data_IF_259199358601
#
_entry.id   IF_259199358601
#
_cell.length_a   1.000
_cell.length_b   1.000
_cell.length_c   1.000
_cell.angle_alpha   90.00
_cell.angle_beta   90.00
_cell.angle_gamma   90.00
#
_symmetry.space_group_name_H-M   'P 1'
#
loop_
_entity.id
_entity.type
_entity.pdbx_description
1 polymer ?
#
# COMPACT_ATOMS: atom_id res chain seq x y z
N UNK A 1 -9.21 16.46 -14.64
CA UNK A 1 -9.50 15.57 -13.63
C UNK A 1 -8.53 14.71 -13.69
N UNK A 2 -7.28 13.90 -13.05
CA UNK A 2 -5.82 13.90 -13.79
C UNK A 2 -6.07 11.80 -13.74
N UNK A 3 -6.77 11.05 -12.20
CA UNK A 3 -6.56 10.43 -12.20
C UNK A 3 -8.10 9.33 -12.11
N UNK A 4 -9.08 10.56 -12.33
CA UNK A 4 -10.93 9.99 -11.36
C UNK A 4 -11.40 8.73 -11.80
N UNK A 5 -10.87 7.83 -12.52
CA UNK A 5 -11.53 6.92 -13.57
C UNK A 5 -10.63 5.42 -13.42
N UNK A 6 -9.32 5.67 -12.53
CA UNK A 6 -8.57 4.30 -12.33
C UNK A 6 -9.34 3.15 -11.31
N UNK A 7 -9.10 2.31 -11.93
CA UNK A 7 -8.96 1.53 -11.34
C UNK A 7 -8.21 1.15 -9.61
N UNK A 8 -8.96 0.70 -8.62
CA UNK A 8 -8.01 0.26 -7.45
C UNK A 8 -6.95 -0.84 -7.98
N UNK A 9 -6.05 -1.45 -7.39
CA UNK A 9 -5.07 -2.95 -7.61
C UNK A 9 -5.76 -3.86 -7.64
N UNK A 10 -5.56 -4.58 -7.91
CA UNK A 10 -6.00 -6.43 -8.40
C UNK A 10 -6.27 -6.83 -7.04
N UNK A 11 -5.34 -6.71 -5.96
CA UNK A 11 -4.89 -7.45 -4.41
C UNK A 11 -5.77 -7.05 -3.56
N UNK A 12 -6.29 -5.25 -3.45
CA UNK A 12 -7.50 -5.18 -2.77
C UNK A 12 -8.83 -5.06 -3.26
N UNK A 13 -9.07 -5.57 -4.52
CA UNK A 13 -10.74 -5.87 -5.21
C UNK A 13 -10.76 -7.29 -4.53
N UNK A 14 -12.54 -7.32 -4.27
CA UNK A 14 -13.27 -7.99 -3.75
C UNK A 14 -13.51 -9.52 -4.78
N UNK A 15 -13.11 -10.66 -4.72
CA UNK A 15 -12.98 -11.33 -5.98
C UNK A 15 -14.41 -13.03 -5.25
N UNK A 16 -15.55 -12.27 -5.44
CA UNK A 16 -16.78 -13.26 -5.44
C UNK A 16 -17.19 -14.11 -6.18
N UNK A 17 -16.75 -14.14 -7.31
CA UNK A 17 -17.25 -14.71 -8.58
C UNK A 17 -15.75 -15.47 -8.92
N UNK A 18 -16.35 -16.70 -9.66
CA UNK A 18 -14.96 -17.25 -9.94
C UNK A 18 -14.09 -16.89 -11.08
N UNK A 19 -14.98 -16.11 -12.11
CA UNK A 19 -14.18 -15.19 -13.13
C UNK A 19 -13.48 -14.38 -12.69
N UNK A 20 -13.54 -13.45 -11.28
CA UNK A 20 -13.09 -12.21 -10.75
C UNK A 20 -11.62 -12.83 -10.24
N UNK A 21 -12.09 -14.18 -9.33
CA UNK A 21 -10.53 -14.73 -8.76
C UNK A 21 -9.58 -15.34 -10.14
N UNK A 22 -10.02 -15.53 -10.96
CA UNK A 22 -9.25 -15.94 -12.68
C UNK A 22 -9.01 -14.82 -12.99
N UNK A 23 -9.01 -13.44 -13.31
CA UNK A 23 -8.65 -12.34 -13.44
C UNK A 23 -7.94 -11.88 -12.29
N UNK A 24 -7.95 -12.64 -11.34
CA UNK A 24 -6.52 -12.35 -10.21
C UNK A 24 -7.28 -10.87 -9.03
N UNK A 25 -8.40 -11.20 -9.16
CA UNK A 25 -8.72 -10.31 -8.50
C UNK A 25 -8.72 -10.41 -6.59
N UNK A 26 -8.06 -9.91 -5.64
CA UNK A 26 -7.96 -10.52 -4.47
C UNK A 26 -6.52 -11.33 -4.16
N UNK A 27 -5.51 -11.74 -5.78
CA UNK A 27 -4.55 -12.58 -5.31
C UNK A 27 -3.23 -11.21 -4.93
N UNK A 28 -2.63 -11.82 -4.02
CA UNK A 28 -1.98 -11.04 -3.15
C UNK A 28 -1.42 -9.84 -2.65
N UNK A 29 -3.23 -9.98 -2.08
CA UNK A 29 -3.87 -9.38 -0.70
C UNK A 29 -2.82 -10.09 0.82
N UNK A 30 -1.90 -8.84 1.05
CA UNK A 30 -1.28 -8.68 2.04
C UNK A 30 -1.81 -8.33 3.53
N UNK A 31 -2.58 -9.55 4.57
CA UNK A 31 -3.09 -9.06 5.26
C UNK A 31 -2.01 -7.94 6.83
N UNK A 32 -1.91 -7.02 6.77
CA UNK A 32 -1.25 -6.19 7.68
C UNK A 32 -1.20 -7.17 9.08
N UNK A 33 -2.21 -7.36 9.60
CA UNK A 33 -1.93 -7.84 11.33
C UNK A 33 -1.21 -9.25 11.12
N UNK A 34 -1.20 -9.99 10.13
CA UNK A 34 -0.02 -11.45 9.59
C UNK A 34 1.35 -11.34 9.48
N UNK A 35 1.07 -10.26 9.07
CA UNK A 35 2.54 -9.37 8.32
C UNK A 35 3.54 -9.42 10.15
N UNK A 36 5.05 -9.79 10.24
CA UNK A 36 5.44 -9.62 11.66
C UNK A 36 5.61 -8.40 12.24
N UNK A 37 5.85 -7.49 11.19
CA UNK A 37 5.77 -5.73 11.71
C UNK A 37 4.36 -5.43 12.14
N UNK A 38 3.24 -6.17 11.59
CA UNK A 38 2.03 -5.41 11.72
C UNK A 38 1.83 -4.57 9.83
N UNK A 39 2.70 -4.53 9.38
CA UNK A 39 2.60 -3.39 8.34
C UNK A 39 3.50 -4.58 6.70
N UNK A 40 2.21 -4.22 5.89
CA UNK A 40 2.61 -5.49 4.69
C UNK A 40 3.39 -4.66 3.60
N UNK A 41 3.84 -3.11 3.75
CA UNK A 41 4.29 -2.45 2.81
C UNK A 41 3.39 -2.52 1.56
N UNK A 42 2.07 -2.89 1.47
CA UNK A 42 1.35 -3.04 0.00
C UNK A 42 1.02 -1.56 -0.58
N UNK A 43 0.94 -1.70 -1.92
CA UNK A 43 0.56 0.06 -2.62
C UNK A 43 -0.85 -0.05 -2.77
N UNK A 44 -1.42 0.81 -2.03
CA UNK A 44 -3.25 0.72 -2.54
C UNK A 44 -3.68 1.58 -2.91
N UNK A 45 -2.81 2.76 -3.78
CA UNK A 45 -2.71 3.47 -5.08
C UNK A 45 -2.94 2.59 -6.67
N UNK A 46 -4.19 3.22 -7.51
CA UNK A 46 -4.72 2.57 -8.84
C UNK A 46 -2.43 1.98 -9.22
N UNK A 47 -2.58 0.94 -9.90
CA UNK A 47 -1.13 0.43 -10.57
C UNK A 47 -0.35 1.63 -11.83
N UNK A 48 -1.78 2.43 -12.06
CA UNK A 48 -1.24 3.45 -13.35
C UNK A 48 -0.96 5.12 -12.46
N UNK A 49 -0.97 4.83 -11.03
CA UNK A 49 -0.82 5.88 -10.22
C UNK A 49 0.38 5.94 -9.38
N UNK A 50 1.01 6.91 -9.40
CA UNK A 50 2.22 6.71 -8.63
C UNK A 50 2.05 7.75 -6.81
N UNK A 51 2.42 6.31 -6.26
CA UNK A 51 1.88 7.02 -4.77
C UNK A 51 1.87 8.15 -4.45
N UNK A 52 1.27 9.20 -4.17
CA UNK A 52 1.17 10.52 -3.47
C UNK A 52 0.57 10.52 -2.14
N UNK A 53 1.41 11.64 -1.38
CA UNK A 53 1.54 12.00 -0.37
C UNK A 53 0.36 13.42 -0.14
N UNK A 54 -0.85 12.88 0.60
CA UNK A 54 -1.54 13.88 1.01
C UNK A 54 -1.73 14.43 2.13
N UNK A 55 -1.35 13.67 3.19
CA UNK A 55 -1.50 14.05 4.41
C UNK A 55 0.08 14.19 4.97
N UNK A 56 0.24 15.23 5.52
CA UNK A 56 1.71 15.77 6.09
C UNK A 56 1.35 16.34 7.62
N UNK A 57 1.33 15.70 8.20
CA UNK A 57 0.76 16.25 10.20
C UNK A 57 2.21 17.10 10.25
N UNK A 58 1.95 18.44 11.22
CA UNK A 58 2.73 19.17 11.75
C UNK A 58 3.78 18.66 12.57
N UNK A 59 3.31 18.09 13.39
CA UNK A 59 3.66 17.24 14.53
C UNK A 59 4.14 17.85 15.92
N UNK A 60 2.49 18.66 15.75
CA UNK A 60 2.62 19.41 17.21
C UNK A 60 1.50 18.33 17.70
N UNK A 61 1.75 18.52 19.48
CA UNK A 61 1.29 17.29 20.08
C UNK A 61 0.62 16.39 20.24
N UNK A 62 -0.67 15.79 19.61
CA UNK A 62 -1.33 14.48 19.21
C UNK A 62 -0.41 14.04 17.77
N UNK A 63 -0.29 14.70 17.02
CA UNK A 63 0.04 14.58 15.63
C UNK A 63 1.62 14.55 15.45
N UNK A 64 2.25 14.72 17.04
CA UNK A 64 4.22 13.55 16.57
C UNK A 64 3.84 12.74 16.93
N UNK A 65 3.48 11.73 17.47
CA UNK A 65 3.24 10.45 17.06
C UNK A 65 2.83 9.97 15.51
N UNK A 66 1.86 10.59 15.11
CA UNK A 66 1.51 9.77 14.38
C UNK A 66 2.87 10.25 12.68
N UNK A 67 3.31 11.46 12.97
CA UNK A 67 4.57 11.88 12.16
C UNK A 67 5.07 10.98 11.97
N UNK A 68 5.80 10.62 13.81
CA UNK A 68 7.03 9.52 13.54
C UNK A 68 6.20 8.38 12.69
N UNK A 69 5.33 7.21 13.38
CA UNK A 69 4.05 6.22 12.71
C UNK A 69 4.47 6.13 11.00
N UNK A 70 4.43 7.80 10.56
CA UNK A 70 4.16 7.37 9.27
C UNK A 70 5.72 7.45 8.10
N UNK A 71 6.77 8.73 9.48
CA UNK A 71 7.80 8.05 8.91
C UNK A 71 8.60 6.98 9.08
N UNK A 72 8.49 6.07 10.27
CA UNK A 72 8.50 4.76 10.26
C UNK A 72 7.97 3.47 8.92
N UNK A 73 7.04 3.73 8.41
CA UNK A 73 6.38 3.16 7.80
C UNK A 73 6.93 3.47 6.02
N UNK A 74 7.19 4.87 5.99
CA UNK A 74 8.02 5.17 4.73
C UNK A 74 9.25 4.50 4.71
N UNK A 75 9.78 4.55 5.55
CA UNK A 75 11.33 3.84 5.65
C UNK A 75 10.89 2.36 5.22
N UNK A 76 10.31 1.35 6.54
CA UNK A 76 10.23 0.30 6.34
C UNK A 76 9.76 -0.22 4.24
N UNK A 77 8.54 0.79 4.43
CA UNK A 77 8.02 0.62 2.91
C UNK A 77 9.60 0.48 1.72
N UNK A 78 10.15 1.57 1.96
CA UNK A 78 11.51 1.61 1.71
C UNK A 78 12.73 0.71 1.33
N UNK A 79 13.02 0.10 2.53
CA UNK A 79 13.60 -1.07 2.83
C UNK A 79 12.70 -2.23 1.57
N UNK A 80 11.64 -2.53 1.78
CA UNK A 80 11.35 -4.12 1.26
C UNK A 80 11.06 -3.90 -0.17
N UNK A 81 11.13 -2.27 -0.71
CA UNK A 81 10.88 -2.35 -2.21
C UNK A 81 12.13 -1.95 -3.06
N UNK A 82 13.68 -1.97 -1.53
CA UNK A 82 14.59 -2.03 -2.11
C UNK A 82 15.08 -3.54 -2.21
N UNK A 83 14.49 -4.11 -1.52
CA UNK A 83 15.49 -5.85 -1.40
C UNK A 83 14.58 -6.76 -2.50
N UNK A 84 13.33 -6.25 -3.22
CA UNK A 84 13.15 -6.26 -4.55
C UNK A 84 13.86 -6.50 -5.92
N UNK A 85 14.63 -5.47 -5.41
CA UNK A 85 15.62 -4.89 -6.95
C UNK A 85 16.90 -6.26 -7.23
N UNK A 86 17.08 -7.26 -6.03
CA UNK A 86 18.15 -8.73 -6.21
C UNK A 86 17.73 -9.72 -6.44
N UNK A 87 16.37 -10.00 -7.36
CA UNK A 87 16.15 -11.00 -7.34
C UNK A 87 16.25 -11.75 -9.11
N UNK A 88 17.29 -11.75 -9.63
CA UNK A 88 17.06 -12.60 -10.94
C UNK A 88 17.98 -13.31 -11.08
#
# INVERSE_FOLDING_TARGET
>A
AETGSLMPPAHIRNAPTKLMKSLGYGKGYQYDPDTPEGFSGANFFPDEMERRVFYKPKGEGHEEKVKARLERWAAMRAAMNGEEGFGQ
#
